data_IF_504912932542
#
_entry.id   IF_504912932542
#
_cell.length_a   1.000
_cell.length_b   1.000
_cell.length_c   1.000
_cell.angle_alpha   90.00
_cell.angle_beta   90.00
_cell.angle_gamma   90.00
#
_symmetry.space_group_name_H-M   'P 1'
#
loop_
_entity.id
_entity.type
_entity.pdbx_description
1 polymer ?
#
# COMPACT_ATOMS: atom_id res chain seq x y z
N UNK A 1 -27.61 -6.35 24.53
CA UNK A 1 -25.86 -5.92 24.45
C UNK A 1 -25.27 -4.80 23.36
N UNK A 2 -25.12 -3.72 23.58
CA UNK A 2 -24.57 -2.73 22.63
C UNK A 2 -23.83 -3.48 21.94
N UNK A 3 -23.76 -2.91 20.90
CA UNK A 3 -23.34 -3.46 19.27
C UNK A 3 -21.89 -3.28 19.06
N UNK A 4 -21.60 -2.34 19.70
CA UNK A 4 -20.12 -1.50 19.55
C UNK A 4 -19.16 -2.74 20.55
N UNK A 5 -19.72 -2.86 22.03
CA UNK A 5 -19.28 -3.37 22.91
C UNK A 5 -18.98 -5.06 22.58
N UNK A 6 -19.83 -5.64 21.53
CA UNK A 6 -19.99 -7.08 21.29
C UNK A 6 -18.84 -7.20 20.31
N UNK A 7 -18.90 -5.84 18.92
CA UNK A 7 -17.93 -5.63 17.51
C UNK A 7 -16.84 -5.91 18.21
N UNK A 8 -16.14 -4.86 19.24
CA UNK A 8 -15.17 -4.78 19.97
C UNK A 8 -14.69 -6.12 20.31
N UNK A 9 -15.16 -6.57 21.71
CA UNK A 9 -14.79 -7.97 21.72
C UNK A 9 -14.66 -8.74 20.87
N UNK A 10 -15.71 -9.10 19.79
CA UNK A 10 -15.35 -10.22 18.55
C UNK A 10 -13.89 -9.83 18.09
N UNK A 11 -13.69 -8.35 17.91
CA UNK A 11 -12.51 -7.64 16.93
C UNK A 11 -11.01 -8.25 17.95
N UNK A 12 -11.29 -8.09 19.24
CA UNK A 12 -9.88 -8.71 20.19
C UNK A 12 -9.94 -9.87 20.26
N UNK A 13 -10.83 -11.22 20.35
CA UNK A 13 -10.92 -12.20 20.06
C UNK A 13 -10.30 -13.08 19.14
N UNK A 14 -11.03 -12.22 17.87
CA UNK A 14 -10.57 -12.52 16.28
C UNK A 14 -8.64 -12.46 15.99
N UNK A 15 -8.52 -11.32 17.05
CA UNK A 15 -6.65 -11.26 16.63
C UNK A 15 -5.84 -12.47 17.53
N UNK A 16 -6.73 -13.42 17.88
CA UNK A 16 -5.98 -14.45 18.85
C UNK A 16 -6.48 -15.54 18.65
N UNK A 17 -7.33 -15.71 18.29
CA UNK A 17 -8.12 -17.22 17.65
C UNK A 17 -7.31 -18.27 16.55
N UNK A 18 -6.48 -17.73 16.02
CA UNK A 18 -5.56 -18.29 15.29
C UNK A 18 -3.92 -18.08 15.25
N UNK A 19 -3.21 -19.14 15.26
CA UNK A 19 -1.60 -18.93 15.56
C UNK A 19 -1.12 -17.70 16.59
N UNK A 20 -2.09 -18.14 17.37
CA UNK A 20 -1.67 -16.89 18.79
C UNK A 20 -0.28 -16.45 19.34
N UNK A 21 0.07 -17.92 19.87
CA UNK A 21 1.75 -17.73 19.83
C UNK A 21 2.39 -16.63 18.85
N UNK A 22 2.41 -16.87 17.66
CA UNK A 22 3.08 -15.60 16.25
C UNK A 22 2.40 -14.58 16.64
N UNK A 23 1.19 -14.32 16.54
CA UNK A 23 0.22 -12.56 16.56
C UNK A 23 1.15 -12.17 18.03
N UNK A 24 1.02 -12.98 19.03
CA UNK A 24 1.80 -12.63 20.34
C UNK A 24 3.31 -12.29 20.19
N UNK A 25 3.72 -12.77 19.64
CA UNK A 25 5.64 -12.73 19.33
C UNK A 25 5.41 -11.26 18.43
N UNK A 26 4.71 -11.10 17.47
CA UNK A 26 4.29 -10.02 16.43
C UNK A 26 3.94 -9.17 17.43
N UNK A 27 3.19 -8.90 18.32
CA UNK A 27 2.65 -7.50 19.25
C UNK A 27 4.01 -7.50 19.83
N UNK A 28 4.75 -8.58 20.31
CA UNK A 28 5.82 -8.05 21.78
C UNK A 28 7.14 -7.25 21.02
N UNK A 29 6.96 -7.90 19.31
CA UNK A 29 8.11 -7.26 18.79
C UNK A 29 7.86 -5.74 18.35
N UNK A 30 6.29 -5.70 17.77
CA UNK A 30 6.25 -4.09 17.62
C UNK A 30 6.16 -3.44 18.87
N UNK A 31 5.96 -3.51 19.97
CA UNK A 31 5.60 -3.07 21.09
C UNK A 31 7.65 -2.69 21.47
N UNK A 32 8.16 -3.97 21.41
CA UNK A 32 9.80 -3.08 21.51
C UNK A 32 10.35 -2.41 20.30
N UNK A 33 9.84 -2.47 19.35
CA UNK A 33 10.45 -1.42 17.87
C UNK A 33 9.95 -0.42 18.62
N UNK A 34 8.17 0.17 18.95
CA UNK A 34 7.92 1.07 19.75
C UNK A 34 8.82 1.49 20.34
N UNK A 35 9.17 1.14 21.80
CA UNK A 35 10.34 1.52 22.29
C UNK A 35 11.84 1.84 21.98
N UNK A 36 11.91 1.32 20.89
CA UNK A 36 13.59 1.66 20.30
C UNK A 36 13.09 2.89 19.44
N UNK A 37 12.14 3.23 18.80
CA UNK A 37 11.90 4.53 17.77
C UNK A 37 11.77 5.37 19.17
N UNK A 38 10.56 5.06 20.38
CA UNK A 38 10.59 6.03 21.33
C UNK A 38 11.63 6.65 21.80
N UNK A 39 12.46 6.12 22.22
CA UNK A 39 13.92 6.07 22.67
C UNK A 39 14.60 6.97 21.57
N UNK A 40 14.68 6.68 20.14
CA UNK A 40 15.27 7.44 18.99
C UNK A 40 14.96 8.63 18.92
N UNK A 41 13.37 8.97 18.83
CA UNK A 41 12.73 10.40 19.06
C UNK A 41 13.51 11.33 20.28
N UNK A 42 12.93 10.83 21.06
CA UNK A 42 13.29 11.03 22.48
C UNK A 42 14.82 11.61 22.55
N UNK A 43 15.84 11.31 22.31
CA UNK A 43 16.94 11.32 22.40
C UNK A 43 17.26 12.00 20.88
N UNK A 44 16.73 12.86 19.46
CA UNK A 44 16.57 13.94 18.84
C UNK A 44 16.03 15.25 19.74
N UNK A 45 14.95 14.46 20.27
CA UNK A 45 14.44 16.31 20.54
C UNK A 45 15.49 16.82 22.03
N UNK A 46 16.13 15.62 22.75
CA UNK A 46 17.21 16.28 23.47
C UNK A 46 18.23 16.78 23.08
N UNK A 47 18.71 15.86 21.75
CA UNK A 47 20.02 16.78 20.91
C UNK A 47 19.25 17.97 20.37
N UNK A 48 18.04 18.24 19.81
CA UNK A 48 17.96 19.63 19.08
C UNK A 48 17.66 20.41 20.42
N UNK A 49 17.36 20.05 21.51
CA UNK A 49 16.91 21.06 22.78
C UNK A 49 18.15 21.46 23.32
N UNK A 50 19.14 20.89 23.08
CA UNK A 50 20.69 21.63 23.62
C UNK A 50 21.64 21.84 22.32
N UNK A 51 21.24 21.76 21.00
CA UNK A 51 21.27 22.56 20.04
C UNK A 51 22.93 21.87 19.33
N UNK A 52 22.43 20.45 19.42
CA UNK A 52 23.65 19.59 19.08
C UNK A 52 23.45 18.82 17.69
N UNK A 53 21.85 19.03 16.93
CA UNK A 53 21.53 19.11 15.89
C UNK A 53 21.03 20.41 15.12
N UNK A 54 21.09 20.79 13.84
CA UNK A 54 20.57 21.97 13.36
C UNK A 54 19.46 21.83 13.27
N UNK A 55 18.60 21.07 13.30
CA UNK A 55 17.07 20.77 13.36
C UNK A 55 16.49 21.17 14.74
N UNK A 56 15.21 22.37 14.62
CA UNK A 56 14.59 22.77 15.69
C UNK A 56 13.41 21.73 16.73
N UNK A 57 13.26 22.03 17.75
CA UNK A 57 12.63 21.30 18.50
C UNK A 57 11.20 20.48 17.77
N UNK A 58 10.99 22.31 17.57
CA UNK A 58 9.53 21.71 16.55
C UNK A 58 9.76 20.95 15.38
N UNK A 59 10.77 20.92 14.53
CA UNK A 59 10.68 20.74 13.56
C UNK A 59 10.92 18.82 14.05
N UNK A 60 11.91 18.51 14.91
CA UNK A 60 11.69 17.04 15.30
C UNK A 60 10.42 16.35 15.95
N UNK A 61 9.46 17.56 16.24
CA UNK A 61 8.18 17.03 16.70
C UNK A 61 7.08 16.97 15.62
N UNK A 62 7.52 18.01 14.22
CA UNK A 62 6.76 17.79 12.89
C UNK A 62 6.78 16.22 12.34
N UNK A 63 8.35 16.20 12.34
CA UNK A 63 8.58 15.05 11.81
C UNK A 63 7.73 13.41 12.40
N UNK A 64 8.23 13.97 13.90
CA UNK A 64 7.08 12.59 14.66
C UNK A 64 5.45 12.47 14.37
N UNK A 65 4.87 13.90 13.94
CA UNK A 65 3.56 13.56 13.39
C UNK A 65 3.44 13.06 12.00
N UNK A 66 4.64 13.70 11.47
CA UNK A 66 3.97 13.55 9.66
C UNK A 66 4.63 11.80 9.61
N UNK A 67 5.48 10.92 10.11
CA UNK A 67 5.92 10.04 10.42
C UNK A 67 4.63 9.12 10.72
N UNK A 68 4.07 9.42 12.05
CA UNK A 68 2.69 8.85 12.16
C UNK A 68 1.61 9.05 11.13
N UNK A 69 1.85 10.13 10.94
CA UNK A 69 0.57 9.87 9.99
C UNK A 69 0.74 9.22 8.39
N UNK A 70 2.07 8.85 8.24
CA UNK A 70 2.37 8.36 7.11
C UNK A 70 2.55 7.02 7.18
N UNK A 71 2.89 6.66 8.48
CA UNK A 71 2.73 5.08 8.29
C UNK A 71 1.45 4.46 8.66
N UNK A 72 0.45 5.25 8.95
CA UNK A 72 -1.01 5.09 9.58
C UNK A 72 -1.33 5.00 7.62
N UNK A 73 -1.30 5.55 6.54
CA UNK A 73 -1.71 5.41 5.66
C UNK A 73 -1.36 4.99 4.43
N UNK A 74 -0.01 4.87 4.77
CA UNK A 74 1.10 4.06 4.07
C UNK A 74 0.78 2.65 4.28
N UNK A 75 0.48 1.86 5.68
CA UNK A 75 -0.13 0.22 5.91
C UNK A 75 -1.02 0.21 5.35
N UNK A 76 -1.85 1.04 4.54
CA UNK A 76 -3.86 0.76 3.80
C UNK A 76 -3.01 0.40 2.26
N UNK A 77 -1.72 0.76 1.88
CA UNK A 77 -1.48 0.76 0.54
C UNK A 77 -0.55 0.11 0.44
N UNK A 78 0.80 0.10 1.02
CA UNK A 78 1.91 -0.34 0.82
C UNK A 78 2.45 -1.68 1.85
N UNK A 79 3.03 -2.88 1.07
CA UNK A 79 3.43 -3.03 0.13
C UNK A 79 2.17 -3.96 -0.68
N UNK A 80 0.90 -4.37 0.04
CA UNK A 80 -0.38 -4.41 -0.74
C UNK A 80 -1.71 -3.62 0.40
N UNK A 81 -2.21 -3.51 -0.81
CA UNK A 81 -3.52 -2.87 -0.20
C UNK A 81 -4.75 -3.09 0.68
N UNK A 82 -4.87 -2.82 1.61
CA UNK A 82 -5.70 -3.28 2.86
C UNK A 82 -7.57 -2.98 2.70
N UNK A 83 -7.79 -3.64 2.47
CA UNK A 83 -9.55 -3.47 2.63
C UNK A 83 -10.19 -2.85 4.13
N UNK A 84 -10.97 -1.87 4.14
CA UNK A 84 -11.89 -1.50 4.89
C UNK A 84 -13.02 -2.25 5.20
N UNK A 85 -13.17 -2.46 6.48
CA UNK A 85 -13.90 -3.80 7.73
C UNK A 85 -14.90 -3.25 7.09
N UNK A 86 -15.66 -3.70 6.53
CA UNK A 86 -17.66 -4.47 6.44
C UNK A 86 -17.60 -5.33 7.69
N UNK A 87 -17.75 -4.35 8.64
CA UNK A 87 -18.48 -5.14 10.23
C UNK A 87 -19.36 -5.36 10.06
N UNK A 88 -20.49 -5.16 9.76
CA UNK A 88 -22.09 -4.85 9.55
C UNK A 88 -22.37 -4.33 8.12
N UNK A 89 -22.70 -5.47 7.27
CA UNK A 89 -23.58 -5.30 6.28
C UNK A 89 -24.74 -4.35 5.94
N UNK A 90 -24.35 -3.77 5.44
CA UNK A 90 -25.49 -3.10 4.90
C UNK A 90 -27.03 -3.04 4.84
N UNK A 91 -27.41 -4.52 4.76
CA UNK A 91 -28.96 -4.97 4.43
C UNK A 91 -29.34 -5.45 5.97
N UNK A 92 -28.28 -5.62 6.94
CA UNK A 92 -28.76 -5.61 8.31
C UNK A 92 -29.46 -4.29 8.86
N UNK A 93 -30.43 -4.17 9.63
CA UNK A 93 -31.82 -3.18 10.48
C UNK A 93 -30.99 -2.44 11.29
N UNK A 94 -29.71 -2.08 11.13
CA UNK A 94 -28.72 -0.97 11.43
C UNK A 94 -28.98 0.41 10.76
N UNK A 95 -29.16 1.89 12.07
CA UNK A 95 -29.10 2.84 12.06
C UNK A 95 -27.70 3.11 11.13
N UNK A 96 -27.87 3.79 9.63
CA UNK A 96 -26.48 4.53 9.07
C UNK A 96 -25.57 5.08 10.44
N UNK A 97 -25.85 6.02 10.89
CA UNK A 97 -25.18 6.85 12.13
C UNK A 97 -24.68 5.90 12.77
N UNK A 98 -25.41 4.39 13.66
CA UNK A 98 -25.02 3.56 14.43
C UNK A 98 -24.36 2.49 14.19
N UNK A 99 -23.87 2.27 12.69
CA UNK A 99 -22.72 1.66 11.76
C UNK A 99 -21.82 2.33 11.62
N UNK A 100 -22.12 3.44 11.09
CA UNK A 100 -20.91 3.94 11.09
C UNK A 100 -19.86 4.51 12.40
N UNK A 101 -20.99 4.82 13.66
CA UNK A 101 -19.66 4.65 14.63
C UNK A 101 -19.29 3.72 15.12
N UNK A 102 -20.35 2.40 15.47
CA UNK A 102 -19.45 1.14 15.26
C UNK A 102 -18.36 0.67 14.40
N UNK A 103 -18.22 1.06 13.37
CA UNK A 103 -17.45 0.47 12.61
C UNK A 103 -16.26 1.57 12.78
N UNK A 104 -16.02 2.68 12.97
CA UNK A 104 -14.76 3.69 13.50
C UNK A 104 -14.34 3.47 14.23
N UNK A 105 -14.96 3.09 15.33
CA UNK A 105 -14.43 2.47 16.74
C UNK A 105 -14.18 1.42 17.08
N UNK A 106 -14.40 0.39 16.00
CA UNK A 106 -13.38 -0.87 16.42
C UNK A 106 -12.35 -1.20 15.30
N UNK A 107 -12.66 -0.30 14.09
CA UNK A 107 -11.21 -0.31 13.66
C UNK A 107 -10.22 0.47 14.08
N UNK A 108 -10.08 1.28 15.03
CA UNK A 108 -9.24 2.10 16.24
C UNK A 108 -8.90 0.71 17.23
N UNK A 109 -9.61 -0.61 17.28
CA UNK A 109 -8.89 -1.81 18.06
C UNK A 109 -8.08 -2.52 17.02
N UNK A 110 -6.96 -2.12 16.62
CA UNK A 110 -5.94 -2.90 15.84
C UNK A 110 -4.25 -2.82 16.51
N UNK A 111 -3.80 -4.05 16.75
CA UNK A 111 -2.20 -3.98 16.69
C UNK A 111 -1.40 -2.78 16.08
N UNK A 112 -1.67 -2.11 15.80
CA UNK A 112 -0.55 -1.32 15.23
C UNK A 112 -1.39 0.19 15.89
N UNK A 113 -2.48 0.10 16.48
CA UNK A 113 -3.17 1.77 16.77
C UNK A 113 -2.46 1.58 18.50
N UNK A 114 -2.76 0.16 19.00
CA UNK A 114 -1.76 -0.29 20.13
C UNK A 114 -0.55 0.14 20.61
N UNK A 115 0.44 -0.36 19.40
CA UNK A 115 1.85 0.44 19.55
C UNK A 115 2.14 1.44 18.97
N UNK A 116 1.02 2.21 18.10
CA UNK A 116 1.43 3.80 18.59
C UNK A 116 0.80 4.38 19.61
N UNK A 117 0.35 3.96 20.22
CA UNK A 117 0.06 4.38 21.62
C UNK A 117 1.17 4.40 22.83
N UNK A 118 1.68 2.75 22.45
CA UNK A 118 2.66 2.83 23.33
C UNK A 118 3.98 3.59 23.14
N UNK A 119 4.31 3.41 22.01
CA UNK A 119 5.08 5.06 21.13
C UNK A 119 4.60 6.39 21.97
N UNK A 120 3.43 6.73 22.02
CA UNK A 120 3.52 7.78 22.08
C UNK A 120 3.24 8.47 24.29
N UNK A 121 2.85 7.09 24.25
CA UNK A 121 3.25 7.05 26.29
C UNK A 121 4.60 6.78 26.19
N UNK A 122 5.62 6.23 25.69
CA UNK A 122 6.87 6.09 26.09
C UNK A 122 7.66 7.37 25.64
N UNK A 123 7.12 8.00 24.34
CA UNK A 123 8.34 9.48 23.59
C UNK A 123 7.58 10.54 24.94
N UNK A 124 6.20 10.38 25.67
CA UNK A 124 6.21 11.38 26.81
C UNK A 124 7.03 11.14 27.83
N UNK A 125 7.12 10.20 28.49
CA UNK A 125 7.99 9.74 29.41
C UNK A 125 9.43 10.13 29.56
N UNK A 126 9.70 9.31 28.13
CA UNK A 126 11.45 9.64 28.12
C UNK A 126 11.97 11.20 27.58
N UNK A 127 10.61 11.98 26.89
CA UNK A 127 11.27 13.36 26.56
C UNK A 127 10.89 14.50 27.12
N UNK A 128 11.35 15.44 28.13
CA UNK A 128 10.53 16.31 28.49
C UNK A 128 10.14 17.53 27.88
N UNK A 129 10.98 17.31 26.72
CA UNK A 129 10.25 18.25 25.48
C UNK A 129 9.05 18.17 24.92
N UNK A 130 8.45 16.71 24.78
CA UNK A 130 7.08 16.39 24.31
C UNK A 130 6.18 16.58 25.43
N UNK A 131 5.71 17.83 25.53
CA UNK A 131 4.36 18.27 26.77
C UNK A 131 3.35 17.79 26.33
N UNK A 132 2.07 17.33 27.54
CA UNK A 132 0.84 16.76 27.15
C UNK A 132 0.28 17.57 26.07
N UNK A 133 0.13 18.79 25.58
CA UNK A 133 -0.35 19.53 24.20
C UNK A 133 0.18 18.80 23.37
N UNK A 134 1.56 18.16 23.37
CA UNK A 134 2.09 17.63 22.17
C UNK A 134 1.79 15.88 22.24
N UNK A 135 1.09 15.61 23.38
CA UNK A 135 0.57 14.44 23.44
C UNK A 135 -0.88 14.20 22.96
N UNK A 136 -1.58 15.22 23.29
CA UNK A 136 -2.95 15.21 22.61
C UNK A 136 -2.92 15.91 21.14
N UNK A 137 -1.90 16.67 20.52
CA UNK A 137 -2.03 16.60 19.01
C UNK A 137 -2.01 15.28 18.48
N UNK A 138 -0.63 14.33 18.78
CA UNK A 138 -0.30 13.12 18.15
C UNK A 138 -1.49 12.06 18.18
N UNK A 139 -2.49 12.10 19.79
CA UNK A 139 -3.62 11.66 19.02
C UNK A 139 -4.63 11.77 18.16
N UNK A 140 -4.40 13.41 18.27
CA UNK A 140 -5.53 13.50 17.47
C UNK A 140 -4.85 13.76 15.77
N UNK A 141 -3.90 13.36 15.37
CA UNK A 141 -2.95 13.26 14.17
C UNK A 141 -3.11 11.78 14.35
N UNK A 142 -2.80 10.47 15.01
CA UNK A 142 -3.45 9.39 14.85
C UNK A 142 -5.05 9.32 14.09
N UNK A 143 -6.15 9.83 14.81
CA UNK A 143 -7.60 10.00 14.61
C UNK A 143 -7.69 10.48 13.33
N UNK A 144 -7.10 11.32 13.14
CA UNK A 144 -7.13 11.97 11.89
C UNK A 144 -6.71 11.08 10.48
N UNK A 145 -5.26 10.61 10.36
CA UNK A 145 -4.71 9.55 9.59
C UNK A 145 -5.80 8.63 9.50
N UNK A 146 -6.49 7.85 10.29
CA UNK A 146 -7.43 7.06 10.66
C UNK A 146 -8.52 7.41 9.70
N UNK A 147 -9.15 8.78 9.88
CA UNK A 147 -10.34 8.57 9.37
C UNK A 147 -9.94 8.86 7.59
N UNK A 148 -8.59 9.68 7.32
CA UNK A 148 -8.30 10.05 6.11
C UNK A 148 -8.09 8.66 5.09
N UNK A 149 -7.45 7.41 5.84
CA UNK A 149 -7.43 6.03 5.67
C UNK A 149 -8.64 5.77 5.04
N UNK A 150 -9.39 6.05 6.17
CA UNK A 150 -10.95 5.15 5.78
C UNK A 150 -11.81 6.37 4.59
N UNK A 151 -11.73 7.54 4.42
CA UNK A 151 -12.34 7.95 3.35
C UNK A 151 -11.55 7.81 1.99
N UNK A 152 -10.30 7.61 2.31
CA UNK A 152 -9.67 7.27 1.12
C UNK A 152 -9.94 5.95 0.57
N UNK A 153 -9.72 4.55 1.49
CA UNK A 153 -10.89 3.13 1.51
C UNK A 153 -12.07 3.97 1.00
N UNK A 154 -12.92 4.05 1.27
CA UNK A 154 -14.42 4.46 0.37
C UNK A 154 -14.11 4.87 -0.97
N UNK A 155 -13.56 5.79 -1.14
CA UNK A 155 -13.67 6.36 -2.26
C UNK A 155 -12.90 5.40 -3.07
N UNK A 156 -11.69 4.41 -3.05
CA UNK A 156 -11.04 3.88 -3.76
C UNK A 156 -12.15 2.34 -4.01
N UNK A 157 -13.08 2.11 -2.97
CA UNK A 157 -13.81 1.08 -2.48
C UNK A 157 -15.23 0.99 -3.60
N UNK A 158 -16.11 1.79 -3.34
CA UNK A 158 -17.49 2.09 -3.39
C UNK A 158 -17.48 2.67 -4.71
N UNK A 159 -18.79 2.73 -5.42
CA UNK A 159 -19.38 3.49 -6.51
C UNK A 159 -20.13 4.42 -5.74
N UNK A 160 -19.11 5.43 -6.15
CA UNK A 160 -19.87 6.56 -5.81
C UNK A 160 -21.23 7.05 -6.37
N UNK A 161 -22.11 8.16 -5.63
CA UNK A 161 -23.51 8.38 -6.68
C UNK A 161 -22.94 9.85 -6.37
N UNK A 162 -22.29 10.16 -7.66
CA UNK A 162 -21.76 11.55 -8.18
C UNK A 162 -23.23 12.74 -7.93
N UNK A 163 -24.30 12.31 -7.81
CA UNK A 163 -24.94 13.40 -7.88
C UNK A 163 -25.94 13.73 -6.96
N UNK A 164 -25.19 12.84 -5.50
CA UNK A 164 -26.30 12.89 -4.59
C UNK A 164 -26.12 14.25 -3.29
N UNK A 165 -26.81 14.57 -2.46
CA UNK A 165 -26.60 15.71 -1.50
C UNK A 165 -25.57 15.04 -0.76
N UNK A 166 -25.51 13.99 -0.50
CA UNK A 166 -24.70 13.38 0.83
C UNK A 166 -22.98 13.46 0.06
N UNK A 167 -23.08 13.71 -1.26
CA UNK A 167 -21.49 13.79 -1.64
C UNK A 167 -21.12 15.31 -2.24
N UNK A 168 -22.23 16.00 -2.05
CA UNK A 168 -21.99 17.19 -1.91
C UNK A 168 -21.77 18.01 -0.43
N UNK A 169 -22.31 17.46 0.41
CA UNK A 169 -22.07 17.53 1.79
C UNK A 169 -20.76 16.81 2.04
N UNK A 170 -20.37 15.57 1.85
CA UNK A 170 -19.21 15.57 1.82
C UNK A 170 -18.06 16.02 1.82
N UNK A 171 -17.90 16.95 0.24
CA UNK A 171 -16.62 17.27 -0.36
C UNK A 171 -17.06 18.76 0.20
N UNK A 172 -18.00 19.43 0.74
CA UNK A 172 -18.36 20.91 1.93
C UNK A 172 -17.51 20.33 3.12
N UNK A 173 -17.89 19.41 3.65
CA UNK A 173 -16.82 19.31 5.43
C UNK A 173 -15.41 18.61 4.64
N UNK A 174 -15.07 18.36 3.49
CA UNK A 174 -13.54 18.40 3.06
C UNK A 174 -13.09 19.27 2.90
N UNK A 175 -13.65 20.04 1.79
CA UNK A 175 -13.22 21.54 1.92
C UNK A 175 -12.97 22.50 3.20
N UNK A 176 -13.60 22.06 4.03
CA UNK A 176 -13.63 22.65 5.51
C UNK A 176 -12.27 22.20 6.21
N UNK A 177 -12.36 20.96 6.54
CA UNK A 177 -11.14 20.40 6.65
C UNK A 177 -9.92 20.80 6.25
N UNK A 178 -9.61 20.74 4.44
CA UNK A 178 -8.51 20.86 4.01
C UNK A 178 -8.28 22.95 4.04
N UNK A 179 -9.74 23.38 4.22
CA UNK A 179 -9.04 25.02 4.66
C UNK A 179 -8.25 25.44 5.81
N UNK A 180 -9.02 24.52 6.86
CA UNK A 180 -8.27 24.77 7.99
C UNK A 180 -6.72 23.77 8.50
N UNK A 181 -6.86 22.82 7.45
CA UNK A 181 -5.41 22.14 8.06
C UNK A 181 -4.29 23.06 6.58
N UNK A 182 -4.81 23.85 5.87
CA UNK A 182 -3.76 24.72 5.16
C UNK A 182 -3.56 26.19 5.82
N UNK A 183 -4.24 26.41 6.84
CA UNK A 183 -4.14 27.67 7.64
C UNK A 183 -3.22 26.72 9.30
N UNK A 184 -3.79 25.66 9.61
CA UNK A 184 -2.98 25.43 11.20
C UNK A 184 -2.84 24.15 10.47
N UNK A 185 -1.26 23.58 9.99
CA UNK A 185 -1.06 22.14 9.46
C UNK A 185 -1.09 21.26 10.60
N UNK A 186 -2.20 20.18 10.89
CA UNK A 186 -2.53 19.07 11.95
C UNK A 186 -1.07 18.80 12.67
N UNK A 187 0.19 18.72 11.53
CA UNK A 187 1.59 18.17 11.95
C UNK A 187 2.54 19.00 12.19
N UNK A 188 2.48 20.17 11.86
CA UNK A 188 3.01 21.34 12.75
C UNK A 188 2.82 21.09 14.42
N UNK A 189 3.90 21.76 15.37
CA UNK A 189 3.54 21.26 17.00
C UNK A 189 2.60 22.27 17.24
N UNK A 190 1.78 22.52 18.03
CA UNK A 190 0.99 23.06 18.48
C UNK A 190 1.49 23.92 19.17
N UNK A 191 1.67 25.28 18.78
CA UNK A 191 2.12 26.12 20.70
C UNK A 191 0.90 26.16 21.48
N UNK A 192 -0.15 26.21 21.13
CA UNK A 192 -1.21 26.68 22.64
C UNK A 192 -2.84 25.58 22.29
N UNK A 193 -3.64 25.87 23.37
CA UNK A 193 -4.26 24.91 23.55
C UNK A 193 -5.63 25.51 22.38
N UNK A 194 -5.68 26.79 21.93
CA UNK A 194 -6.25 26.94 20.73
C UNK A 194 -6.06 26.56 19.30
N UNK A 195 -5.12 25.77 19.60
CA UNK A 195 -4.99 25.02 17.72
C UNK A 195 -5.31 24.26 18.26
N UNK A 196 -5.02 23.10 19.66
CA UNK A 196 -6.06 21.96 19.31
C UNK A 196 -7.43 22.06 19.57
N UNK A 197 -8.26 23.39 19.70
CA UNK A 197 -9.52 23.20 19.35
C UNK A 197 -10.11 23.47 17.85
N UNK A 198 -8.81 24.00 16.97
CA UNK A 198 -8.91 23.93 15.46
C UNK A 198 -8.79 22.84 14.93
N UNK A 199 -8.03 22.16 15.46
CA UNK A 199 -7.85 20.91 14.84
C UNK A 199 -8.93 19.57 15.38
N UNK A 200 -9.42 19.78 16.49
CA UNK A 200 -10.60 19.06 16.64
C UNK A 200 -11.44 19.20 15.52
N UNK A 201 -11.81 20.80 15.81
CA UNK A 201 -12.88 21.26 14.46
C UNK A 201 -12.73 20.74 13.35
N UNK A 202 -11.61 20.71 13.07
CA UNK A 202 -10.77 20.07 11.23
C UNK A 202 -11.03 18.90 11.54
N UNK A 203 -11.06 17.92 12.57
CA UNK A 203 -10.93 16.42 12.41
C UNK A 203 -12.53 16.16 12.64
N UNK A 204 -13.85 16.78 13.40
CA UNK A 204 -15.45 16.71 12.79
C UNK A 204 -15.31 17.08 12.08
N UNK A 205 -14.77 17.87 11.16
CA UNK A 205 -15.01 18.23 9.63
C UNK A 205 -14.73 17.25 8.88
N UNK A 206 -13.58 16.57 9.00
CA UNK A 206 -13.55 15.59 8.15
C UNK A 206 -14.23 14.14 8.56
N UNK A 207 -14.22 13.82 10.27
CA UNK A 207 -15.39 12.83 10.25
C UNK A 207 -16.77 12.84 9.65
N UNK A 208 -17.34 14.06 9.80
CA UNK A 208 -18.71 14.38 9.08
C UNK A 208 -18.47 14.18 7.34
N UNK A 209 -17.52 14.29 7.09
CA UNK A 209 -17.41 14.13 5.84
C UNK A 209 -16.84 12.82 5.17
N UNK A 210 -16.36 11.94 6.04
CA UNK A 210 -16.53 10.49 5.59
C UNK A 210 -18.10 9.75 6.00
N UNK A 211 -18.62 10.21 6.97
CA UNK A 211 -20.14 9.74 7.33
C UNK A 211 -21.24 9.66 6.22
N UNK A 212 -20.93 11.65 5.63
CA UNK A 212 -21.51 11.67 4.35
C UNK A 212 -21.01 10.78 3.04
N UNK A 213 -19.71 11.06 2.90
CA UNK A 213 -19.19 10.25 1.77
C UNK A 213 -19.93 8.40 1.94
N UNK A 214 -19.97 7.54 3.01
CA UNK A 214 -20.24 6.68 3.28
C UNK A 214 -21.73 6.55 2.54
N UNK A 215 -22.56 8.13 3.05
CA UNK A 215 -23.96 7.81 2.46
C UNK A 215 -23.89 7.89 1.25
N UNK A 216 -23.12 8.56 0.38
CA UNK A 216 -23.16 8.65 -0.73
C UNK A 216 -22.85 7.14 -1.51
N UNK A 217 -22.08 6.25 -1.06
CA UNK A 217 -21.63 5.20 -1.98
C UNK A 217 -22.66 4.08 -1.84
N UNK A 218 -23.04 3.64 -3.17
CA UNK A 218 -23.67 3.11 -3.53
C UNK A 218 -23.02 1.36 -3.14
N UNK A 219 -24.01 0.72 -2.85
CA UNK A 219 -24.19 -0.57 -2.76
C UNK A 219 -23.22 -1.52 -4.06
N UNK A 220 -22.37 -2.69 -3.81
CA UNK A 220 -21.67 -3.12 -4.65
C UNK A 220 -22.14 -3.66 -6.02
N UNK A 221 -22.22 -3.29 -7.23
CA UNK A 221 -22.98 -3.82 -8.70
C UNK A 221 -23.33 -5.45 -7.99
N UNK A 222 -24.47 -5.96 -8.21
CA UNK A 222 -23.98 -6.86 -9.35
C UNK A 222 -23.64 -7.56 -10.60
N UNK A 223 -22.58 -8.77 -10.23
CA UNK A 223 -21.66 -8.83 -11.35
C UNK A 223 -22.41 -8.94 -12.97
N UNK A 224 -22.36 -7.92 -13.56
CA UNK A 224 -23.22 -7.72 -15.03
C UNK A 224 -21.38 -7.87 -15.72
N UNK A 225 -21.39 -9.14 -16.12
CA UNK A 225 -20.96 -9.94 -17.18
C UNK A 225 -20.72 -9.47 -18.52
N UNK A 226 -19.99 -8.05 -18.37
CA UNK A 226 -20.33 -7.65 -19.85
C UNK A 226 -19.40 -8.03 -21.00
N UNK A 227 -19.81 -9.13 -21.67
CA UNK A 227 -19.34 -9.89 -23.26
C UNK A 227 -18.48 -8.61 -23.94
N UNK A 228 -17.07 -8.52 -24.00
CA UNK A 228 -16.65 -8.03 -24.87
C UNK A 228 -16.69 -8.47 -26.43
N UNK A 229 -17.71 -7.99 -27.54
CA UNK A 229 -17.77 -8.46 -28.70
C UNK A 229 -16.56 -8.01 -29.81
N UNK A 230 -15.78 -7.32 -29.24
CA UNK A 230 -14.63 -6.49 -29.90
C UNK A 230 -13.98 -7.76 -30.33
N UNK A 231 -13.65 -8.69 -31.49
CA UNK A 231 -12.44 -9.71 -32.14
C UNK A 231 -11.45 -8.80 -32.37
N UNK A 232 -11.42 -7.49 -32.56
CA UNK A 232 -10.01 -7.02 -33.07
C UNK A 232 -8.93 -6.33 -32.26
N UNK A 233 -9.50 -6.32 -30.70
CA UNK A 233 -8.89 -5.92 -29.50
C UNK A 233 -7.71 -6.90 -29.04
N UNK A 234 -6.29 -6.31 -29.06
CA UNK A 234 -5.26 -7.50 -28.65
C UNK A 234 -5.37 -8.24 -27.02
N UNK A 235 -5.51 -9.53 -27.11
CA UNK A 235 -5.36 -10.39 -26.29
C UNK A 235 -4.76 -9.54 -24.68
N UNK A 236 -4.22 -8.90 -24.65
CA UNK A 236 -3.18 -8.27 -23.73
C UNK A 236 -4.19 -6.58 -23.04
N UNK A 237 -4.62 -5.98 -24.08
CA UNK A 237 -5.39 -5.37 -23.33
C UNK A 237 -6.99 -5.67 -23.08
N UNK A 238 -7.36 -6.75 -23.62
CA UNK A 238 -8.81 -7.57 -22.97
C UNK A 238 -8.59 -8.36 -21.52
N UNK A 239 -6.85 -8.73 -21.67
CA UNK A 239 -6.94 -9.61 -20.27
C UNK A 239 -6.80 -8.12 -19.38
N UNK A 240 -5.76 -6.98 -19.53
CA UNK A 240 -5.86 -5.80 -18.76
C UNK A 240 -7.65 -4.97 -18.56
N UNK A 241 -8.19 -4.93 -19.60
CA UNK A 241 -9.40 -4.26 -19.38
C UNK A 241 -10.25 -4.98 -18.85
N UNK A 242 -10.62 -6.48 -18.92
CA UNK A 242 -11.75 -6.77 -18.78
C UNK A 242 -11.26 -7.53 -17.43
N UNK A 243 -9.97 -7.72 -17.18
CA UNK A 243 -9.95 -8.23 -15.08
C UNK A 243 -10.01 -6.40 -14.12
N UNK A 244 -11.24 -6.58 -13.97
CA UNK A 244 -11.31 -5.38 -12.84
C UNK A 244 -10.51 -5.13 -12.26
N UNK A 245 -10.21 -5.98 -11.31
CA UNK A 245 -8.85 -6.20 -10.05
C UNK A 245 -7.74 -6.06 -10.51
N UNK A 246 -6.99 -6.67 -11.69
CA UNK A 246 -5.91 -6.29 -11.93
C UNK A 246 -5.53 -5.24 -12.35
N UNK A 247 -6.66 -4.83 -13.17
CA UNK A 247 -6.47 -3.15 -13.51
C UNK A 247 -6.81 -2.47 -12.64
N UNK A 248 -7.61 -2.26 -11.47
CA UNK A 248 -7.28 -1.27 -10.74
C UNK A 248 -6.29 -1.39 -9.67
N UNK A 249 -5.63 -2.33 -9.08
CA UNK A 249 -4.33 -2.74 -8.55
C UNK A 249 -3.13 -2.12 -9.38
N UNK A 250 -3.26 -1.97 -10.85
CA UNK A 250 -2.47 -1.37 -11.68
C UNK A 250 -2.34 0.39 -11.70
N UNK A 251 -3.88 0.54 -11.60
CA UNK A 251 -3.87 2.20 -11.92
C UNK A 251 -3.36 2.56 -10.82
N UNK A 252 -3.81 1.76 -9.73
CA UNK A 252 -3.67 2.69 -8.53
C UNK A 252 -1.82 2.37 -7.75
N UNK A 253 -1.13 1.22 -8.72
CA UNK A 253 0.75 1.32 -8.71
C UNK A 253 1.14 2.73 -9.63
N UNK A 254 0.21 2.48 -10.85
CA UNK A 254 1.26 3.74 -11.49
C UNK A 254 0.43 5.38 -10.97
N UNK A 255 -0.56 4.93 -10.62
CA UNK A 255 -1.12 6.85 -10.00
C UNK A 255 0.07 6.84 -8.80
N UNK A 256 0.72 6.49 -8.00
CA UNK A 256 1.36 6.15 -6.56
C UNK A 256 2.51 6.48 -6.91
N UNK A 257 3.42 5.67 -8.35
CA UNK A 257 4.69 5.89 -9.03
C UNK A 257 4.93 7.22 -9.57
N UNK A 258 3.69 8.06 -10.15
CA UNK A 258 2.94 9.11 -11.37
C UNK A 258 3.79 10.21 -9.82
N UNK A 259 3.09 9.39 -8.71
CA UNK A 259 2.91 11.21 -7.57
C UNK A 259 4.40 11.08 -7.22
N UNK A 260 5.28 10.06 -7.14
CA UNK A 260 6.43 10.52 -6.39
C UNK A 260 7.55 10.53 -7.33
N UNK A 261 7.41 10.16 -8.92
CA UNK A 261 8.27 10.59 -9.90
C UNK A 261 8.04 12.03 -10.13
N UNK A 262 6.48 12.79 -10.08
CA UNK A 262 6.20 14.25 -10.29
C UNK A 262 7.04 14.73 -9.06
N UNK A 263 6.45 14.32 -7.57
CA UNK A 263 7.53 15.29 -6.88
C UNK A 263 8.92 15.29 -6.55
N UNK A 264 9.50 14.37 -7.33
CA UNK A 264 11.35 14.24 -7.60
C UNK A 264 11.47 15.46 -8.90
N UNK A 265 10.66 15.30 -9.71
CA UNK A 265 10.88 15.86 -11.08
C UNK A 265 10.39 17.57 -10.66
N UNK A 266 9.43 17.91 -9.46
CA UNK A 266 8.77 19.30 -8.89
C UNK A 266 10.18 19.88 -7.87
N UNK A 267 10.92 18.96 -6.69
CA UNK A 267 11.95 19.00 -6.35
C UNK A 267 13.01 19.37 -7.26
N UNK A 268 13.53 18.64 -8.23
CA UNK A 268 14.52 19.03 -9.41
C UNK A 268 14.42 20.60 -9.81
N UNK A 269 13.49 20.88 -10.25
CA UNK A 269 12.87 22.21 -10.84
C UNK A 269 13.19 23.44 -9.91
N UNK A 270 12.84 22.84 -8.63
CA UNK A 270 12.38 24.16 -7.52
C UNK A 270 14.03 24.36 -6.79
N UNK A 271 14.69 23.34 -6.83
CA UNK A 271 15.67 23.07 -5.88
C UNK A 271 17.22 23.06 -6.84
N UNK A 272 17.34 22.60 -8.12
CA UNK A 272 18.17 22.30 -8.89
C UNK A 272 18.84 20.50 -8.23
N UNK A 273 18.15 19.87 -7.70
CA UNK A 273 18.38 18.59 -7.42
C UNK A 273 17.76 17.48 -7.01
N UNK A 274 17.63 16.06 -7.14
CA UNK A 274 16.42 15.41 -7.48
C UNK A 274 16.65 15.08 -5.79
N UNK A 275 15.42 14.35 -5.25
CA UNK A 275 14.65 13.96 -4.02
C UNK A 275 15.84 12.51 -3.72
N UNK A 276 15.77 11.41 -4.97
CA UNK A 276 16.29 10.48 -4.79
C UNK A 276 18.03 10.40 -4.85
N UNK A 277 18.49 11.26 -4.73
CA UNK A 277 20.28 11.45 -4.37
C UNK A 277 20.22 11.25 -2.93
N UNK A 278 19.01 12.08 -1.97
CA UNK A 278 19.19 12.25 -0.81
C UNK A 278 18.73 10.75 -0.29
N UNK A 279 17.56 10.47 -1.11
CA UNK A 279 16.99 9.04 -0.70
C UNK A 279 16.74 8.26 -1.24
N UNK A 280 17.84 7.22 -1.27
CA UNK A 280 18.16 6.09 -1.85
C UNK A 280 17.08 5.08 -2.06
N UNK A 281 15.96 4.83 -1.21
CA UNK A 281 14.79 4.08 -0.93
C UNK A 281 13.64 4.38 -2.03
N UNK A 282 14.01 5.58 -2.64
CA UNK A 282 12.79 6.00 -3.79
C UNK A 282 13.22 5.42 -4.95
N UNK A 283 13.94 4.97 -5.38
CA UNK A 283 14.84 4.50 -6.58
C UNK A 283 14.03 3.39 -6.97
N UNK A 284 13.33 2.64 -5.87
CA UNK A 284 12.81 1.49 -5.86
C UNK A 284 11.70 1.65 -6.81
N UNK A 285 11.24 3.12 -7.16
CA UNK A 285 9.80 3.20 -7.72
C UNK A 285 10.22 3.63 -9.29
N UNK A 286 11.19 4.30 -9.43
CA UNK A 286 11.70 3.93 -10.69
C UNK A 286 11.52 3.17 -11.76
N UNK A 287 12.29 1.50 -11.64
CA UNK A 287 12.11 0.38 -11.59
C UNK A 287 10.69 -0.25 -11.83
N UNK A 288 10.46 -1.65 -12.71
CA UNK A 288 8.89 -2.35 -12.78
C UNK A 288 8.51 -2.52 -11.66
N UNK A 289 8.87 -2.64 -10.16
CA UNK A 289 9.00 -3.27 -9.22
C UNK A 289 7.37 -2.91 -8.82
N UNK A 290 7.31 -2.09 -9.03
CA UNK A 290 5.50 -1.94 -8.80
C UNK A 290 4.44 -2.36 -9.10
N UNK A 291 4.91 -2.72 -11.02
CA UNK A 291 3.66 -3.82 -11.65
C UNK A 291 3.71 -5.30 -10.71
N UNK A 292 4.70 -5.46 -10.61
CA UNK A 292 5.46 -6.71 -9.90
C UNK A 292 4.70 -7.14 -8.71
N UNK A 293 5.20 -6.30 -7.90
CA UNK A 293 4.17 -6.54 -6.49
C UNK A 293 3.00 -6.31 -6.21
N UNK A 294 2.50 -5.78 -6.63
CA UNK A 294 0.38 -5.33 -6.96
C UNK A 294 -0.13 -6.26 -7.59
N UNK A 295 -0.01 -7.22 -8.94
CA UNK A 295 0.03 -8.00 -9.53
C UNK A 295 0.26 -9.39 -9.64
N UNK A 296 2.01 -8.92 -10.46
CA UNK A 296 2.57 -10.37 -11.04
C UNK A 296 3.57 -10.87 -10.16
N UNK A 297 3.49 -11.02 -8.83
CA UNK A 297 4.35 -11.78 -8.07
C UNK A 297 2.91 -12.59 -7.90
N UNK A 298 1.85 -13.05 -8.46
CA UNK A 298 0.73 -14.05 -8.47
C UNK A 298 -0.04 -13.97 -10.24
N UNK A 299 0.44 -13.99 -10.76
CA UNK A 299 -0.28 -13.91 -12.31
C UNK A 299 -1.31 -14.83 -12.29
N UNK A 300 -0.97 -16.26 -12.00
CA UNK A 300 -2.18 -17.16 -12.39
C UNK A 300 -3.29 -16.88 -11.04
N UNK A 301 -2.93 -16.35 -10.05
CA UNK A 301 -4.39 -16.00 -9.16
C UNK A 301 -5.07 -14.90 -9.50
N UNK A 302 -4.20 -14.26 -10.16
CA UNK A 302 -4.99 -13.21 -10.38
C UNK A 302 -5.84 -13.43 -12.56
N UNK A 303 -5.21 -14.28 -12.93
CA UNK A 303 -5.65 -14.82 -14.25
C UNK A 303 -5.74 -16.39 -14.20
N UNK A 304 -6.41 -16.99 -13.13
CA UNK A 304 -6.65 -18.39 -13.14
C UNK A 304 -7.49 -19.04 -14.32
N UNK A 305 -8.21 -18.30 -14.98
CA UNK A 305 -9.28 -19.03 -16.33
C UNK A 305 -7.77 -19.00 -17.55
N UNK A 306 -7.02 -17.49 -17.23
CA UNK A 306 -6.33 -18.23 -18.68
C UNK A 306 -5.37 -18.99 -18.43
N UNK A 307 -4.61 -19.54 -17.24
CA UNK A 307 -3.88 -20.57 -16.44
C UNK A 307 -4.42 -21.88 -17.20
N UNK A 308 -5.81 -22.10 -16.50
CA UNK A 308 -6.89 -23.19 -16.95
C UNK A 308 -6.89 -23.73 -18.68
N UNK A 309 -7.05 -22.21 -19.02
CA UNK A 309 -7.16 -22.55 -20.44
C UNK A 309 -6.10 -22.95 -21.01
N UNK A 310 -4.30 -22.55 -20.79
CA UNK A 310 -3.07 -22.99 -21.44
C UNK A 310 -3.15 -24.30 -20.87
N UNK A 311 -2.95 -24.89 -19.78
CA UNK A 311 -2.88 -25.98 -19.68
C UNK A 311 -4.40 -27.17 -20.11
N UNK A 312 -5.48 -27.23 -20.72
CA UNK A 312 -6.30 -27.51 -21.35
C UNK A 312 -6.18 -27.28 -22.91
N UNK A 313 -5.01 -26.40 -23.19
CA UNK A 313 -5.00 -26.41 -24.75
C UNK A 313 -3.73 -27.11 -25.29
N UNK A 314 -2.63 -26.79 -24.88
CA UNK A 314 -1.12 -26.66 -24.73
C UNK A 314 -0.58 -28.28 -23.72
N UNK A 315 -0.89 -27.73 -22.15
CA UNK A 315 -0.34 -28.73 -21.16
C UNK A 315 1.18 -28.16 -21.64
N UNK A 316 2.05 -27.23 -21.61
CA UNK A 316 3.71 -26.96 -22.40
C UNK A 316 3.68 -25.95 -21.26
N UNK A 317 5.09 -26.34 -20.71
CA UNK A 317 5.71 -24.88 -20.27
C UNK A 317 5.84 -23.63 -21.49
N UNK A 318 6.20 -23.67 -22.40
CA UNK A 318 6.21 -22.97 -23.08
C UNK A 318 5.01 -22.25 -23.59
N UNK A 319 3.83 -23.13 -23.36
CA UNK A 319 2.83 -22.08 -22.95
C UNK A 319 2.43 -21.24 -22.42
N UNK A 320 2.65 -21.46 -20.90
CA UNK A 320 2.62 -21.02 -19.80
C UNK A 320 3.39 -20.01 -19.45
N UNK A 321 5.03 -19.83 -20.13
CA UNK A 321 6.15 -18.80 -19.94
C UNK A 321 5.15 -17.76 -21.20
N UNK A 322 4.64 -18.31 -22.46
CA UNK A 322 4.37 -17.17 -23.58
C UNK A 322 2.59 -16.65 -23.14
N UNK A 323 2.06 -17.06 -22.18
CA UNK A 323 0.65 -16.59 -21.29
C UNK A 323 1.34 -16.01 -20.28
N UNK A 324 2.00 -15.85 -19.93
CA UNK A 324 2.64 -15.00 -18.77
C UNK A 324 3.31 -13.72 -19.45
N UNK A 325 4.36 -13.70 -20.00
CA UNK A 325 4.30 -12.85 -21.09
C UNK A 325 3.64 -11.91 -21.84
N UNK A 326 2.02 -12.60 -22.22
CA UNK A 326 1.11 -11.66 -22.81
C UNK A 326 0.41 -11.07 -22.29
N UNK A 327 0.24 -11.58 -20.80
CA UNK A 327 -0.64 -10.50 -19.61
C UNK A 327 0.86 -9.31 -19.22
N UNK A 328 1.75 -9.70 -19.14
CA UNK A 328 2.65 -8.90 -18.39
C UNK A 328 3.22 -7.42 -19.75
N UNK A 329 2.83 -7.93 -21.09
CA UNK A 329 3.48 -6.67 -22.01
C UNK A 329 3.26 -5.53 -22.18
N UNK A 330 1.58 -5.17 -21.55
CA UNK A 330 1.13 -3.49 -21.70
C UNK A 330 1.32 -2.76 -20.49
N UNK A 331 1.11 -3.79 -18.98
CA UNK A 331 1.56 -3.30 -17.84
C UNK A 331 3.23 -2.37 -17.54
N UNK A 332 3.79 -3.37 -18.43
CA UNK A 332 5.03 -3.24 -18.39
C UNK A 332 5.53 -2.36 -19.39
N UNK A 333 4.89 -1.76 -20.45
CA UNK A 333 4.86 -0.83 -21.54
C UNK A 333 4.04 0.40 -21.13
N UNK A 334 3.34 -0.14 -20.08
CA UNK A 334 2.94 1.71 -19.63
C UNK A 334 3.86 2.13 -18.81
N UNK A 335 4.13 1.27 -17.73
CA UNK A 335 4.82 1.62 -16.53
C UNK A 335 7.03 1.93 -17.30
N UNK A 336 7.20 1.52 -18.35
CA UNK A 336 8.05 2.17 -19.38
C UNK A 336 8.25 3.27 -19.86
N UNK A 337 7.16 3.93 -20.14
CA UNK A 337 6.45 4.73 -20.55
C UNK A 337 6.65 5.87 -19.57
N UNK A 338 6.07 5.68 -18.29
CA UNK A 338 6.48 6.46 -17.39
C UNK A 338 7.47 6.88 -16.93
N UNK A 339 8.19 5.80 -16.25
CA UNK A 339 9.61 5.87 -16.38
C UNK A 339 10.33 6.92 -16.79
N UNK A 340 10.38 6.32 -18.64
CA UNK A 340 11.20 6.94 -19.61
C UNK A 340 10.84 8.13 -20.15
N UNK A 341 9.58 8.77 -19.69
CA UNK A 341 9.15 10.11 -20.12
C UNK A 341 10.03 11.13 -19.15
N UNK A 342 10.16 10.40 -17.75
CA UNK A 342 10.60 11.61 -16.42
C UNK A 342 12.10 11.28 -16.62
N UNK A 343 12.63 10.32 -17.57
CA UNK A 343 14.23 9.53 -17.08
C UNK A 343 14.46 10.90 -18.43
N UNK A 344 13.57 10.88 -19.73
CA UNK A 344 13.98 12.06 -20.84
C UNK A 344 14.21 13.43 -20.50
N UNK A 345 12.94 13.94 -19.36
CA UNK A 345 12.80 15.13 -19.15
C UNK A 345 13.46 15.60 -18.06
N UNK A 346 13.70 14.93 -17.15
CA UNK A 346 13.87 15.51 -15.82
C UNK A 346 15.46 14.99 -15.49
N UNK A 347 15.99 13.52 -15.52
CA UNK A 347 17.14 12.85 -14.86
C UNK A 347 17.68 12.54 -16.14
N UNK A 348 18.44 13.22 -16.95
CA UNK A 348 19.27 12.80 -18.52
C UNK A 348 20.41 12.20 -17.44
N UNK A 349 20.87 12.76 -16.85
CA UNK A 349 22.61 12.39 -16.69
C UNK A 349 22.67 11.35 -15.94
N UNK A 350 21.76 10.28 -15.12
CA UNK A 350 21.95 8.69 -14.75
C UNK A 350 20.99 8.25 -16.10
N UNK A 351 20.40 8.37 -16.75
CA UNK A 351 19.62 7.69 -18.14
C UNK A 351 20.19 6.64 -18.31
N UNK A 352 21.40 6.10 -18.20
CA UNK A 352 22.31 4.87 -18.74
C UNK A 352 22.07 4.19 -17.59
N UNK A 353 21.78 4.55 -16.45
CA UNK A 353 21.63 3.60 -15.03
C UNK A 353 20.71 3.44 -14.85
N UNK A 354 19.37 4.19 -15.01
CA UNK A 354 18.46 3.88 -14.98
C UNK A 354 17.64 2.91 -15.94
N UNK A 355 17.70 3.31 -17.35
CA UNK A 355 17.54 2.14 -18.42
C UNK A 355 18.02 0.92 -18.15
N UNK A 356 19.55 0.78 -17.61
CA UNK A 356 19.96 -0.28 -17.14
C UNK A 356 19.25 -1.37 -16.52
N UNK A 357 18.97 -0.55 -15.14
CA UNK A 357 18.65 -1.20 -13.74
C UNK A 357 16.72 -1.24 -14.75
N UNK A 358 16.09 -0.75 -15.28
CA UNK A 358 14.86 -1.04 -15.84
C UNK A 358 14.93 -2.50 -16.50
N UNK A 359 15.91 -2.46 -17.91
CA UNK A 359 16.13 -3.34 -18.15
C UNK A 359 16.26 -5.32 -17.23
N UNK A 360 17.36 -5.25 -16.18
CA UNK A 360 17.68 -5.73 -15.63
C UNK A 360 16.85 -6.04 -14.65
N UNK A 361 16.24 -5.27 -14.26
CA UNK A 361 14.52 -5.57 -13.08
C UNK A 361 13.04 -6.18 -14.27
N UNK A 362 13.17 -6.28 -15.13
CA UNK A 362 12.18 -6.61 -16.41
C UNK A 362 12.73 -8.31 -16.17
N UNK A 363 14.06 -7.97 -16.51
CA UNK A 363 14.69 -9.48 -16.76
C UNK A 363 15.12 -10.25 -15.44
N UNK A 364 14.66 -9.90 -14.32
CA UNK A 364 14.81 -10.24 -12.95
C UNK A 364 13.35 -10.79 -12.23
N UNK A 365 12.39 -9.85 -12.35
CA UNK A 365 11.13 -9.61 -11.84
C UNK A 365 10.33 -10.76 -12.72
N UNK A 366 10.70 -11.10 -14.37
CA UNK A 366 9.80 -11.49 -14.99
C UNK A 366 9.84 -12.81 -14.84
N UNK A 367 10.92 -13.70 -14.65
CA UNK A 367 11.09 -15.28 -13.89
C UNK A 367 10.80 -15.32 -13.00
N UNK A 368 11.10 -14.08 -11.42
CA UNK A 368 10.50 -14.51 -10.46
C UNK A 368 9.34 -14.90 -9.96
N UNK A 369 8.08 -13.47 -10.95
CA UNK A 369 6.34 -13.82 -11.32
C UNK A 369 6.26 -14.95 -11.35
N UNK A 370 6.73 -15.92 -12.36
CA UNK A 370 6.49 -17.00 -12.38
C UNK A 370 6.76 -18.38 -11.55
N UNK A 371 7.69 -18.14 -10.95
CA UNK A 371 8.47 -19.13 -9.94
C UNK A 371 7.21 -18.35 -8.95
N UNK A 372 6.60 -17.08 -8.32
CA UNK A 372 6.52 -16.86 -7.23
C UNK A 372 4.96 -17.44 -7.57
N UNK A 373 4.52 -17.31 -8.86
CA UNK A 373 3.26 -17.79 -8.73
C UNK A 373 2.93 -19.00 -9.07
N UNK A 374 3.96 -19.83 -9.33
CA UNK A 374 3.62 -21.65 -9.14
C UNK A 374 4.05 -22.31 -8.23
N UNK A 375 5.05 -21.45 -7.09
CA UNK A 375 5.64 -21.77 -5.96
C UNK A 375 4.67 -21.66 -4.65
N UNK A 376 4.16 -20.40 -4.49
CA UNK A 376 3.16 -19.63 -3.24
C UNK A 376 1.69 -19.17 -4.19
N UNK A 377 0.98 -19.91 -4.72
CA UNK A 377 0.14 -19.43 -5.49
C UNK A 377 -1.02 -19.25 -4.07
N UNK A 378 -1.46 -18.07 -4.77
CA UNK A 378 -2.52 -17.37 -3.94
C UNK A 378 -3.72 -16.97 -4.51
N UNK A 379 -4.92 -17.47 -3.94
CA UNK A 379 -6.19 -17.35 -4.76
C UNK A 379 -6.33 -15.97 -4.56
N UNK A 380 -6.94 -15.00 -5.53
CA UNK A 380 -7.66 -13.73 -5.66
C UNK A 380 -8.89 -14.14 -5.59
N UNK A 381 -9.90 -14.35 -4.67
CA UNK A 381 -11.34 -14.19 -4.34
C UNK A 381 -11.25 -12.79 -3.56
N UNK A 382 -13.16 -12.67 -3.90
CA UNK A 382 -13.45 -11.43 -3.56
C UNK A 382 -13.26 -10.06 -4.26
N UNK A 383 -13.79 -9.14 -4.17
CA UNK A 383 -13.47 -7.97 -4.57
C UNK A 383 -12.08 -7.27 -4.64
N UNK A 384 -12.23 -6.24 -4.91
CA UNK A 384 -10.47 -5.40 -4.91
C UNK A 384 -10.48 -5.45 -3.64
N UNK A 385 -11.07 -5.69 -2.27
CA UNK A 385 -10.88 -5.66 -1.57
C UNK A 385 -11.47 -6.39 -0.36
N UNK A 386 -11.05 -8.09 -0.71
CA UNK A 386 -10.92 -9.16 0.15
C UNK A 386 -9.51 -8.99 1.55
N UNK A 387 -9.62 -9.46 2.68
CA UNK A 387 -8.59 -9.69 3.53
C UNK A 387 -7.72 -11.04 3.07
N UNK A 388 -8.15 -11.68 1.77
CA UNK A 388 -7.10 -12.86 1.43
C UNK A 388 -5.62 -11.60 0.39
N UNK A 389 -4.76 -11.99 0.88
CA UNK A 389 -3.42 -11.76 0.18
C UNK A 389 -3.48 -12.47 -1.00
N UNK A 390 -3.47 -11.24 -1.96
CA UNK A 390 -3.40 -11.41 -3.33
C UNK A 390 -2.46 -11.35 -3.99
N UNK A 391 -0.98 -11.39 -3.40
CA UNK A 391 -0.03 -11.67 -4.02
C UNK A 391 1.11 -12.41 -2.43
N UNK A 392 1.88 -12.91 -2.34
CA UNK A 392 2.76 -13.50 -1.60
C UNK A 392 3.72 -12.85 -0.97
N UNK A 393 3.70 -12.33 0.25
CA UNK A 393 4.03 -11.57 0.87
C UNK A 393 5.58 -12.10 0.93
N UNK A 394 6.13 -12.76 0.82
CA UNK A 394 7.38 -13.55 1.03
C UNK A 394 7.93 -13.60 -0.16
N UNK A 395 6.85 -13.64 -1.57
CA UNK A 395 7.84 -13.24 -2.74
C UNK A 395 8.43 -12.03 -3.15
N UNK A 396 7.59 -11.16 -2.37
CA UNK A 396 7.29 -9.55 -2.45
C UNK A 396 8.42 -9.27 -1.62
N UNK A 397 8.91 -9.55 -0.09
CA UNK A 397 9.85 -9.23 0.17
C UNK A 397 11.02 -9.69 -0.76
N UNK A 398 11.38 -11.11 -1.24
CA UNK A 398 12.35 -11.61 -2.36
C UNK A 398 12.51 -10.23 -3.20
N UNK A 399 10.97 -10.04 -4.24
CA UNK A 399 11.70 -9.34 -5.05
C UNK A 399 12.16 -7.53 -4.45
N UNK A 400 11.51 -7.50 -3.63
CA UNK A 400 11.85 -5.63 -2.95
C UNK A 400 13.66 -6.21 -3.11
N UNK A 401 13.91 -7.38 -2.15
CA UNK A 401 15.36 -7.22 -1.89
C UNK A 401 16.27 -7.25 -2.78
N UNK A 402 15.64 -8.39 -4.06
CA UNK A 402 16.31 -8.28 -5.06
C UNK A 402 16.85 -7.39 -6.01
N UNK A 403 15.54 -6.59 -6.07
CA UNK A 403 15.72 -5.47 -6.85
C UNK A 403 16.54 -4.32 -6.58
N UNK A 404 16.35 -4.40 -4.97
CA UNK A 404 17.48 -3.19 -4.34
C UNK A 404 18.71 -3.83 -4.50
N UNK A 405 18.96 -4.81 -4.84
CA UNK A 405 20.47 -5.28 -5.25
C UNK A 405 20.71 -4.40 -6.40
N UNK A 406 20.01 -4.15 -7.49
CA UNK A 406 20.10 -3.30 -8.70
C UNK A 406 20.41 -2.23 -8.58
N UNK A 407 20.03 -1.81 -7.11
CA UNK A 407 20.74 -0.20 -6.76
C UNK A 407 22.49 -0.24 -6.86
N UNK A 408 22.82 -1.51 -6.11
CA UNK A 408 24.67 -1.67 -5.70
C UNK A 408 25.53 -0.79 -6.60
N UNK A 409 25.14 -0.72 -7.71
CA UNK A 409 25.97 0.46 -8.36
C UNK A 409 26.24 2.07 -8.34
N UNK A 410 25.21 2.50 -7.62
CA UNK A 410 25.28 3.87 -7.12
C UNK A 410 26.36 4.31 -6.09
N UNK A 411 26.77 3.05 -5.59
CA UNK A 411 28.08 2.81 -4.84
C UNK A 411 29.34 2.98 -5.66
N UNK A 412 29.15 2.14 -6.44
CA UNK A 412 30.56 1.77 -7.32
C UNK A 412 30.11 1.13 -8.42
N UNK A 413 31.01 1.87 -9.67
CA UNK A 413 30.72 0.94 -10.96
C UNK A 413 31.00 -0.68 -11.02
N UNK A 414 32.04 -0.65 -9.94
CA UNK A 414 32.30 -2.51 -10.06
C UNK A 414 31.05 -3.42 -9.96
N UNK A 415 30.16 -2.95 -9.02
CA UNK A 415 29.24 -3.71 -8.73
C UNK A 415 27.61 -3.78 -9.63
N UNK A 416 28.41 -3.25 -10.81
CA UNK A 416 27.24 -3.91 -11.81
C UNK A 416 27.56 -5.25 -12.29
N UNK A 417 28.49 -5.69 -11.74
CA UNK A 417 28.80 -7.13 -12.07
C UNK A 417 28.21 -8.14 -11.22
N UNK A 418 27.19 -7.30 -10.21
CA UNK A 418 26.28 -8.42 -9.88
C UNK A 418 25.31 -8.45 -10.54
N UNK A 419 24.29 -7.84 -11.62
CA UNK A 419 23.25 -7.74 -12.52
C UNK A 419 23.25 -9.30 -13.21
N UNK A 420 24.67 -9.65 -13.71
CA UNK A 420 24.34 -10.83 -14.69
C UNK A 420 24.20 -12.07 -13.63
N UNK A 421 25.10 -12.11 -11.97
CA UNK A 421 24.90 -13.27 -11.26
C UNK A 421 23.03 -13.39 -10.70
N UNK A 422 22.51 -12.28 -10.73
CA UNK A 422 21.18 -12.11 -10.23
C UNK A 422 20.46 -12.63 -10.99
N UNK A 423 20.62 -12.18 -12.54
CA UNK A 423 19.67 -13.02 -13.44
C UNK A 423 19.97 -14.59 -13.97
N UNK A 424 21.23 -14.76 -13.55
CA UNK A 424 21.20 -15.84 -13.76
C UNK A 424 20.95 -16.68 -12.53
N UNK A 425 21.49 -16.50 -11.50
CA UNK A 425 20.38 -16.87 -10.27
C UNK A 425 18.99 -17.18 -10.05
N UNK A 426 18.31 -16.15 -11.18
CA UNK A 426 16.57 -16.46 -10.82
C UNK A 426 16.66 -16.82 -12.32
N UNK A 427 17.20 -16.98 -13.23
CA UNK A 427 17.12 -17.99 -14.17
C UNK A 427 17.12 -19.27 -14.03
N UNK A 428 18.37 -19.88 -13.24
CA UNK A 428 18.33 -21.02 -12.85
C UNK A 428 17.38 -21.69 -11.52
N UNK A 429 16.75 -20.54 -11.21
CA UNK A 429 15.79 -21.14 -9.83
C UNK A 429 14.45 -21.11 -10.88
N UNK A 430 14.22 -20.49 -12.30
CA UNK A 430 12.81 -20.27 -12.67
C UNK A 430 13.11 -21.85 -13.48
N UNK A 431 14.33 -22.59 -14.32
CA UNK A 431 14.50 -23.65 -15.00
C UNK A 431 14.21 -24.64 -13.87
N UNK A 432 14.36 -24.80 -12.93
CA UNK A 432 14.46 -25.78 -11.66
C UNK A 432 13.01 -25.72 -11.39
N UNK A 433 12.21 -24.66 -10.83
CA UNK A 433 10.96 -24.64 -10.91
C UNK A 433 10.00 -25.15 -11.94
N UNK A 434 10.42 -25.07 -13.15
CA UNK A 434 9.33 -25.69 -14.28
C UNK A 434 9.83 -27.01 -14.90
N UNK A 435 10.60 -27.43 -13.92
CA UNK A 435 11.14 -28.97 -14.11
C UNK A 435 10.18 -29.86 -13.01
N UNK A 436 10.07 -28.92 -12.17
CA UNK A 436 9.22 -29.57 -10.76
C UNK A 436 7.43 -28.78 -10.92
N UNK A 437 7.25 -28.23 -12.23
CA UNK A 437 5.96 -27.95 -13.26
C UNK A 437 4.77 -29.35 -12.89
N UNK A 438 4.87 -30.26 -12.84
CA UNK A 438 4.27 -31.43 -13.48
C UNK A 438 3.40 -31.64 -11.70
N UNK A 439 4.35 -31.33 -11.06
CA UNK A 439 4.19 -31.52 -9.40
C UNK A 439 3.36 -30.26 -9.20
N UNK A 440 3.72 -29.11 -9.19
CA UNK A 440 3.17 -27.79 -8.69
C UNK A 440 1.75 -27.99 -9.54
N UNK A 441 1.47 -27.97 -10.70
CA UNK A 441 0.04 -28.15 -11.66
C UNK A 441 -1.18 -28.49 -10.95
N UNK A 442 -0.88 -29.10 -9.91
CA UNK A 442 -1.70 -30.13 -9.32
C UNK A 442 -2.76 -29.04 -7.77
N UNK A 443 -1.57 -28.66 -6.89
CA UNK A 443 -0.78 -27.62 -5.90
C UNK A 443 -1.49 -26.65 -6.54
N UNK A 444 -1.51 -26.11 -7.41
CA UNK A 444 -1.92 -24.60 -8.29
C UNK A 444 -3.88 -24.94 -8.73
N UNK A 445 -3.88 -26.08 -9.53
CA UNK A 445 -5.53 -26.14 -9.25
C UNK A 445 -6.05 -26.60 -7.86
N UNK A 446 -5.72 -27.33 -7.20
CA UNK A 446 -6.26 -27.35 -5.43
C UNK A 446 -6.71 -26.13 -5.09
N UNK A 447 -5.32 -25.34 -5.19
CA UNK A 447 -5.52 -24.11 -4.49
C UNK A 447 -6.57 -23.15 -5.26
N UNK A 448 -6.26 -23.10 -6.45
CA UNK A 448 -7.12 -21.84 -7.27
C UNK A 448 -8.70 -21.89 -7.71
N UNK A 449 -9.11 -23.40 -7.64
CA UNK A 449 -10.47 -23.78 -7.73
C UNK A 449 -10.75 -25.25 -6.48
N UNK A 450 -10.32 -25.49 -5.79
CA UNK A 450 -10.88 -25.79 -5.43
C UNK A 450 -11.18 -25.80 -2.88
N UNK A 451 -9.91 -24.54 -3.36
CA UNK A 451 -9.82 -24.34 -1.82
C UNK A 451 -11.13 -23.27 -1.23
N UNK A 452 -12.21 -22.86 -1.92
CA UNK A 452 -13.46 -22.32 -1.54
C UNK A 452 -14.50 -23.41 -1.46
N UNK A 453 -14.44 -24.20 -1.38
CA UNK A 453 -15.23 -25.03 -0.31
C UNK A 453 -15.43 -25.10 1.36
#
# INVERSE_FOLDING_TARGET
>A
MDLLAFSCRARIHSFFRFKRTQRLLLMAFGLAAAGVYSWLFAFMLRQAAQGGISQSVDTVLEYTNLFILAIIILKGFFPAYIPKVNLIHQLYPVSALERFRTELLVELISPLYTVLLFFLGLLFILSPAYTVLHLMQSVLVILTAHVTLRSLQVFVERKMRWRTLNLYSSVVMAGAFIALQARAPMFMPATEWLMLVVHMASLGALVTADFFLEKAAAEPRRKTINYSSDARRSLGWRLFKNHKQARQMLLFGFSFKTIILAADAFAFVKKGGHIFDDIVTLWLFVGPLVVFSYVFNNVWGFYRNLWLTVERSSGSVKGLISATWLALRLPLMLDAIITFVYVAIFNHTDAFFIVMMYLAGVLLMTPLSIIASVVGPKTVSGGLFSFSAKSSYLFNVISIALFSLLLLPLLHPLLYLIYPVLLGGVFFALAAVLKEYPRYKYKLFETHFKSEA
#
